data_IF_008855078512
#
_entry.id   IF_008855078512
#
_cell.length_a   1.000
_cell.length_b   1.000
_cell.length_c   1.000
_cell.angle_alpha   90.00
_cell.angle_beta   90.00
_cell.angle_gamma   90.00
#
_symmetry.space_group_name_H-M   'P 1'
#
loop_
_entity.id
_entity.type
_entity.pdbx_description
1 polymer ?
#
# COMPACT_ATOMS: atom_id res chain seq x y z
N UNK A 1 9.73 -8.23 6.18
CA UNK A 1 9.55 -9.54 5.69
C UNK A 1 9.18 -8.41 4.79
N UNK A 2 9.24 -9.19 3.57
CA UNK A 2 8.73 -8.45 2.23
C UNK A 2 6.82 -9.59 2.10
N UNK A 3 5.97 -9.11 2.91
CA UNK A 3 4.56 -10.11 2.72
C UNK A 3 4.31 -10.37 1.11
N UNK A 4 4.87 -9.15 0.12
CA UNK A 4 4.07 -9.12 -1.54
C UNK A 4 4.79 -10.69 -1.66
N UNK A 5 5.69 -11.07 -1.79
CA UNK A 5 6.26 -12.13 -2.26
C UNK A 5 6.02 -13.75 -1.79
N UNK A 6 5.25 -13.60 -0.65
CA UNK A 6 4.35 -14.65 -0.47
C UNK A 6 3.21 -14.76 -0.94
N UNK A 7 2.52 -14.04 -0.83
CA UNK A 7 1.55 -13.61 -1.70
C UNK A 7 1.46 -14.14 -3.58
N UNK A 8 2.48 -13.40 -3.76
CA UNK A 8 2.73 -13.68 -5.12
C UNK A 8 2.82 -14.95 -5.55
N UNK A 9 3.36 -15.81 -5.15
CA UNK A 9 2.87 -17.28 -5.52
C UNK A 9 1.25 -17.76 -5.94
N UNK A 10 0.43 -17.24 -5.40
CA UNK A 10 -1.35 -17.62 -5.36
C UNK A 10 -1.15 -16.76 -6.64
N UNK A 11 -0.47 -15.75 -7.22
CA UNK A 11 -1.01 -14.82 -8.08
C UNK A 11 -0.24 -15.24 -9.57
N UNK A 12 -1.33 -15.59 -10.47
CA UNK A 12 -0.68 -16.12 -11.38
C UNK A 12 -0.15 -15.23 -12.36
N UNK A 13 -0.55 -14.04 -12.45
CA UNK A 13 -0.04 -12.69 -12.95
C UNK A 13 1.28 -12.16 -12.60
N UNK A 14 1.52 -12.56 -11.13
CA UNK A 14 2.87 -12.25 -10.46
C UNK A 14 3.95 -12.12 -11.74
N UNK A 15 4.84 -11.06 -11.29
CA UNK A 15 6.61 -11.54 -12.09
C UNK A 15 7.16 -13.08 -11.17
N UNK A 16 7.07 -12.98 -9.80
CA UNK A 16 7.38 -13.77 -9.02
C UNK A 16 6.58 -14.40 -8.08
N UNK A 17 6.49 -16.04 -9.09
CA UNK A 17 5.82 -17.09 -8.23
C UNK A 17 6.53 -17.98 -7.56
N UNK A 18 7.82 -17.49 -7.12
CA UNK A 18 8.80 -18.27 -6.49
C UNK A 18 9.03 -18.04 -4.96
N UNK A 19 8.37 -18.56 -3.57
CA UNK A 19 8.89 -18.32 -2.25
C UNK A 19 10.36 -17.95 -2.12
N UNK A 20 10.65 -17.19 -1.29
CA UNK A 20 12.06 -16.87 -0.45
C UNK A 20 11.72 -17.13 0.83
N UNK A 21 12.69 -18.24 1.39
CA UNK A 21 12.62 -17.54 3.29
C UNK A 21 13.64 -16.50 3.42
N UNK A 22 12.88 -16.10 5.13
CA UNK A 22 13.73 -15.06 5.28
C UNK A 22 15.32 -15.13 5.42
N UNK A 23 15.51 -15.86 5.52
CA UNK A 23 17.22 -16.34 5.74
C UNK A 23 17.85 -16.06 3.56
N UNK A 24 16.99 -16.14 2.80
CA UNK A 24 17.30 -16.01 1.52
C UNK A 24 17.10 -14.46 1.40
N UNK A 25 15.55 -13.74 2.30
CA UNK A 25 15.79 -12.48 1.78
C UNK A 25 16.76 -11.81 2.53
N UNK A 26 17.28 -12.04 4.03
CA UNK A 26 18.11 -10.99 4.65
C UNK A 26 19.71 -11.11 4.33
N UNK A 27 19.66 -12.41 3.77
CA UNK A 27 21.29 -12.69 3.04
C UNK A 27 21.52 -12.51 1.18
N UNK A 28 20.16 -11.28 0.94
CA UNK A 28 20.14 -11.01 -0.36
C UNK A 28 21.88 -10.35 -0.91
N UNK A 29 21.65 -9.84 -2.32
CA UNK A 29 22.62 -8.60 -2.16
C UNK A 29 22.23 -7.47 -1.86
N UNK A 30 23.21 -6.71 -1.38
CA UNK A 30 22.80 -5.57 -0.52
C UNK A 30 22.82 -4.60 -1.67
N UNK A 31 21.53 -3.76 -1.37
CA UNK A 31 21.75 -2.74 -2.88
C UNK A 31 21.88 -1.31 -1.89
N UNK A 32 21.51 -1.15 -0.78
CA UNK A 32 21.70 0.53 0.03
C UNK A 32 22.26 0.00 0.97
N UNK A 33 23.22 0.30 1.80
CA UNK A 33 22.73 -0.16 3.14
C UNK A 33 22.51 -0.98 4.32
N UNK A 34 21.11 -1.24 4.81
CA UNK A 34 20.57 -2.20 4.60
C UNK A 34 19.35 -3.08 4.26
N UNK A 35 19.03 -2.08 3.44
CA UNK A 35 18.32 -2.94 2.08
C UNK A 35 19.12 -3.76 1.07
N UNK A 36 18.25 -5.01 0.92
CA UNK A 36 18.76 -5.96 0.18
C UNK A 36 17.98 -5.99 -1.58
N UNK A 37 18.23 -6.76 -2.16
CA UNK A 37 17.82 -6.38 -3.75
C UNK A 37 16.33 -7.49 -3.54
N UNK A 38 16.17 -8.42 -2.57
CA UNK A 38 14.80 -8.83 -2.56
C UNK A 38 13.62 -7.75 -1.71
N UNK A 39 14.30 -6.72 -1.45
CA UNK A 39 13.25 -6.24 -0.59
C UNK A 39 12.88 -4.94 -1.67
N UNK A 40 13.05 -4.93 -2.95
CA UNK A 40 12.59 -4.01 -3.95
C UNK A 40 12.29 -4.32 -4.94
N UNK A 41 10.98 -3.88 -5.26
CA UNK A 41 10.28 -4.07 -6.55
C UNK A 41 11.09 -4.42 -7.28
N UNK A 42 10.34 -5.64 -8.67
CA UNK A 42 11.41 -5.80 -9.66
C UNK A 42 10.77 -4.54 -10.92
N UNK A 43 11.28 -4.31 -12.14
CA UNK A 43 11.15 -3.59 -13.24
C UNK A 43 10.20 -4.21 -14.54
N UNK A 44 8.83 -3.92 -14.76
CA UNK A 44 8.37 -4.84 -15.14
C UNK A 44 7.58 -3.50 -16.33
N UNK A 45 7.30 -4.16 -17.74
CA UNK A 45 6.13 -3.87 -18.45
C UNK A 45 4.77 -4.32 -18.25
N UNK A 46 3.63 -3.29 -18.57
CA UNK A 46 2.54 -3.67 -18.43
C UNK A 46 1.17 -2.68 -18.58
N UNK A 47 -0.06 -2.52 -18.54
CA UNK A 47 -1.00 -2.06 -18.40
C UNK A 47 -2.03 -2.59 -17.60
N UNK A 48 -2.75 -1.28 -17.03
CA UNK A 48 -4.11 -2.02 -16.62
C UNK A 48 -5.29 -0.56 -16.95
N UNK A 49 -6.83 -0.91 -17.10
CA UNK A 49 -7.45 -0.25 -16.85
C UNK A 49 -8.91 -0.09 -16.16
N UNK A 50 -9.82 0.76 -15.75
CA UNK A 50 -10.74 0.19 -15.10
C UNK A 50 -11.75 1.60 -15.62
N UNK A 51 -12.89 1.38 -15.75
CA UNK A 51 -14.19 2.10 -16.31
C UNK A 51 -14.89 2.71 -15.46
N UNK A 52 -14.76 3.86 -15.09
CA UNK A 52 -15.83 4.48 -13.85
C UNK A 52 -17.03 5.16 -15.05
N UNK A 53 -17.92 4.50 -14.37
CA UNK A 53 -19.39 4.73 -14.14
C UNK A 53 -20.51 5.37 -13.09
N UNK A 54 -21.44 6.54 -13.59
CA UNK A 54 -22.38 7.33 -12.59
C UNK A 54 -22.98 6.03 -11.32
N UNK A 55 -23.53 6.05 -11.00
CA UNK A 55 -24.50 5.39 -10.00
C UNK A 55 -25.61 5.52 -10.75
N UNK A 56 -25.87 6.63 -11.42
CA UNK A 56 -27.01 7.36 -12.60
C UNK A 56 -27.10 6.26 -13.68
N UNK A 57 -25.98 5.93 -14.33
CA UNK A 57 -25.36 5.06 -15.06
C UNK A 57 -26.03 3.23 -14.23
N UNK A 58 -25.70 2.73 -13.62
CA UNK A 58 -25.84 1.76 -12.78
C UNK A 58 -27.37 1.37 -12.65
N UNK A 59 -28.01 2.34 -12.22
CA UNK A 59 -29.77 2.16 -11.88
C UNK A 59 -30.22 1.97 -13.40
N UNK A 60 -29.86 2.65 -14.57
CA UNK A 60 -30.87 2.23 -16.00
C UNK A 60 -29.47 1.09 -17.06
N UNK A 61 -28.73 0.51 -15.75
CA UNK A 61 -28.44 -0.94 -16.60
C UNK A 61 -28.04 -2.09 -15.35
N UNK A 62 -28.66 -2.39 -14.81
CA UNK A 62 -28.74 -3.08 -13.41
C UNK A 62 -28.52 -4.41 -13.14
N UNK A 63 -28.22 -4.97 -14.59
CA UNK A 63 -27.62 -6.13 -14.90
C UNK A 63 -25.98 -6.36 -14.96
N UNK A 64 -25.24 -4.88 -15.06
CA UNK A 64 -23.87 -4.93 -14.15
C UNK A 64 -23.98 -4.27 -12.69
N UNK A 65 -24.84 -4.19 -12.15
CA UNK A 65 -24.43 -3.51 -10.67
C UNK A 65 -23.83 -4.95 -9.70
N UNK A 66 -23.98 -5.99 -10.09
CA UNK A 66 -23.46 -7.01 -9.56
C UNK A 66 -22.18 -7.25 -9.81
N UNK A 67 -21.00 -6.40 -10.94
CA UNK A 67 -19.64 -6.24 -11.26
C UNK A 67 -19.15 -5.47 -10.56
N UNK A 68 -20.01 -3.96 -10.61
CA UNK A 68 -19.49 -2.91 -9.73
C UNK A 68 -18.60 -2.77 -8.72
N UNK A 69 -17.58 -2.08 -8.34
CA UNK A 69 -17.23 -1.30 -7.28
C UNK A 69 -17.50 -0.21 -6.84
N UNK A 70 -18.43 0.23 -5.77
CA UNK A 70 -18.25 1.91 -4.90
C UNK A 70 -17.03 2.30 -4.07
N UNK A 71 -16.85 3.27 -5.22
CA UNK A 71 -15.73 4.58 -4.78
C UNK A 71 -16.40 5.44 -3.74
N UNK A 72 -16.26 4.66 -2.69
CA UNK A 72 -16.78 5.59 -1.44
C UNK A 72 -16.25 6.85 -0.82
N UNK A 73 -15.00 6.53 -1.12
CA UNK A 73 -13.92 8.24 -1.41
C UNK A 73 -12.84 8.21 -1.86
N UNK A 74 -12.33 9.21 -2.34
CA UNK A 74 -10.95 9.38 -2.86
C UNK A 74 -10.28 10.90 -2.46
N UNK A 75 -8.64 10.82 -1.98
CA UNK A 75 -8.23 11.86 -1.55
C UNK A 75 -6.62 12.09 -2.39
N UNK A 76 -6.50 12.96 -3.24
CA UNK A 76 -5.06 13.03 -3.06
C UNK A 76 -4.55 14.23 -2.35
N UNK A 77 -2.68 13.83 -2.88
CA UNK A 77 -2.37 14.61 -1.58
C UNK A 77 -1.20 15.03 -1.92
N UNK A 78 -0.05 15.51 -1.93
CA UNK A 78 1.54 15.49 -2.21
C UNK A 78 2.03 16.19 -0.77
N UNK A 79 3.32 16.40 -0.72
CA UNK A 79 4.42 16.59 0.12
C UNK A 79 3.95 17.47 0.72
N UNK A 80 4.61 17.41 2.47
CA UNK A 80 4.15 18.40 2.99
C UNK A 80 5.21 19.53 3.25
N UNK A 81 5.31 20.77 3.78
CA UNK A 81 6.62 21.30 3.83
C UNK A 81 7.67 20.73 4.74
N UNK A 82 7.35 20.08 5.58
CA UNK A 82 8.47 18.79 6.24
C UNK A 82 9.09 18.33 5.66
N UNK A 83 9.26 17.91 4.55
CA UNK A 83 10.13 17.17 4.05
C UNK A 83 11.01 18.00 3.47
N UNK A 84 11.37 19.18 3.03
CA UNK A 84 12.09 19.99 3.42
C UNK A 84 13.06 20.52 4.59
N UNK A 85 12.50 20.48 5.48
CA UNK A 85 12.91 21.20 6.86
C UNK A 85 13.07 20.38 8.04
N UNK A 86 12.47 19.00 7.99
CA UNK A 86 13.11 18.23 9.48
C UNK A 86 13.93 17.19 9.27
N UNK A 87 14.93 17.50 8.10
CA UNK A 87 15.30 16.49 7.85
C UNK A 87 15.16 15.19 8.17
N UNK A 88 14.28 14.32 7.75
CA UNK A 88 13.72 13.16 8.11
C UNK A 88 13.20 11.99 6.84
N UNK A 89 14.10 11.05 6.91
CA UNK A 89 13.53 10.37 5.94
C UNK A 89 12.41 9.64 5.84
N UNK A 90 11.90 9.26 6.93
CA UNK A 90 10.32 9.03 6.65
C UNK A 90 9.72 9.59 6.34
N UNK A 91 9.78 11.33 7.23
CA UNK A 91 8.71 12.27 6.08
C UNK A 91 8.81 12.64 4.16
N UNK A 92 10.27 12.11 4.43
CA UNK A 92 10.59 12.30 2.55
C UNK A 92 10.64 10.83 2.01
N UNK A 93 9.76 9.89 2.46
CA UNK A 93 8.96 9.14 1.51
C UNK A 93 7.47 8.95 1.90
N UNK A 94 7.18 10.18 2.24
CA UNK A 94 5.73 10.17 2.09
C UNK A 94 4.79 10.18 3.90
N UNK A 95 5.20 10.02 4.54
CA UNK A 95 4.85 9.39 5.71
C UNK A 95 3.43 10.66 6.22
N UNK A 96 3.57 11.86 6.63
CA UNK A 96 3.13 12.96 6.39
C UNK A 96 2.19 13.15 5.74
N UNK A 97 2.31 13.08 4.35
CA UNK A 97 1.59 13.26 3.74
C UNK A 97 0.70 12.16 3.45
N UNK A 98 0.72 11.19 3.87
CA UNK A 98 -0.38 9.81 3.97
C UNK A 98 -1.11 10.41 5.34
N UNK A 99 -0.23 10.46 6.19
CA UNK A 99 -1.26 10.58 7.26
C UNK A 99 -2.48 11.53 7.12
N UNK A 100 -2.09 12.68 6.43
CA UNK A 100 -2.51 13.64 6.72
C UNK A 100 -4.25 13.30 5.19
N UNK A 101 -3.70 12.83 4.43
CA UNK A 101 -4.87 12.55 3.37
C UNK A 101 -5.63 11.41 3.76
N UNK A 102 -5.21 10.20 4.64
CA UNK A 102 -6.21 8.88 5.02
C UNK A 102 -6.90 9.72 6.09
N UNK A 103 -6.27 10.73 7.15
CA UNK A 103 -7.29 11.42 8.06
C UNK A 103 -7.91 12.02 7.63
N UNK A 104 -8.07 12.82 6.40
CA UNK A 104 -9.19 13.44 5.80
C UNK A 104 -10.27 12.50 5.27
N UNK A 105 -9.71 11.13 4.49
CA UNK A 105 -10.87 10.85 4.13
C UNK A 105 -11.57 10.00 5.34
N UNK A 106 -10.94 9.31 6.07
CA UNK A 106 -11.67 8.76 7.25
C UNK A 106 -12.71 9.78 7.89
N UNK A 107 -12.30 11.02 8.04
CA UNK A 107 -13.81 11.90 8.65
C UNK A 107 -14.44 12.50 7.56
N UNK A 108 -14.02 12.28 6.32
CA UNK A 108 -15.26 12.71 5.16
C UNK A 108 -16.20 11.43 4.79
N UNK A 109 -15.51 10.31 4.53
CA UNK A 109 -16.05 9.16 4.53
C UNK A 109 -16.93 8.21 5.79
N UNK A 110 -16.28 8.58 6.73
CA UNK A 110 -16.81 7.85 8.14
C UNK A 110 -15.93 6.65 8.31
N UNK A 111 -15.42 5.95 7.41
CA UNK A 111 -14.56 4.76 7.22
C UNK A 111 -13.36 4.58 8.54
N UNK A 112 -12.85 3.63 8.83
CA UNK A 112 -11.74 3.74 10.03
C UNK A 112 -11.37 2.43 9.06
N UNK A 113 -9.88 1.99 9.49
CA UNK A 113 -8.72 0.87 9.20
C UNK A 113 -9.31 -0.09 9.43
N UNK A 114 -10.50 -0.40 10.55
CA UNK A 114 -10.75 -1.23 11.40
C UNK A 114 -12.18 -1.65 10.29
N UNK A 115 -12.80 -1.15 9.25
CA UNK A 115 -13.52 -1.33 8.66
C UNK A 115 -13.05 -2.20 7.35
N UNK A 116 -11.47 -2.10 7.08
CA UNK A 116 -11.14 -2.05 5.62
C UNK A 116 -10.53 -4.13 5.83
N UNK A 117 -10.92 -5.22 5.17
CA UNK A 117 -10.59 -6.43 5.63
C UNK A 117 -9.45 -6.64 4.34
N UNK A 118 -9.21 -5.83 3.13
CA UNK A 118 -8.42 -5.59 2.55
C UNK A 118 -7.55 -4.92 2.28
N UNK A 119 -5.92 -4.55 1.77
CA UNK A 119 -5.66 -3.05 1.62
C UNK A 119 -4.21 -3.66 0.49
N UNK A 120 -4.50 -2.69 -0.27
CA UNK A 120 -3.44 -2.65 -1.45
C UNK A 120 -2.61 -1.43 -1.11
N UNK A 121 -1.18 -1.26 -1.28
CA UNK A 121 -0.71 0.09 -1.04
C UNK A 121 0.68 -0.48 -2.36
N UNK A 122 1.46 0.76 -2.15
CA UNK A 122 2.65 1.08 -3.13
C UNK A 122 3.80 0.65 -2.01
N UNK A 123 4.06 -0.76 -2.74
CA UNK A 123 5.48 -1.18 -1.39
C UNK A 123 6.77 -1.32 -3.20
N UNK A 124 7.15 -0.34 -3.19
CA UNK A 124 8.05 -0.17 -4.13
C UNK A 124 9.38 -0.81 -3.31
N UNK A 125 9.65 -0.50 -1.72
CA UNK A 125 10.70 -1.44 -1.31
C UNK A 125 9.33 -1.20 0.12
N UNK A 126 10.16 -2.62 0.87
CA UNK A 126 9.88 -3.37 2.44
C UNK A 126 9.33 -1.97 2.99
N UNK A 127 11.12 -1.23 3.68
CA UNK A 127 10.51 -0.18 4.76
C UNK A 127 9.57 0.94 4.16
N UNK A 128 8.94 1.32 3.41
CA UNK A 128 8.32 2.15 2.65
C UNK A 128 6.57 1.65 3.29
N UNK A 129 6.62 0.59 2.63
CA UNK A 129 5.31 -0.34 3.07
C UNK A 129 5.03 -0.34 4.39
N UNK A 130 6.52 -0.76 5.22
CA UNK A 130 6.24 -0.95 7.06
C UNK A 130 5.61 0.58 7.25
N UNK A 131 6.48 1.74 7.16
CA UNK A 131 5.88 2.75 7.23
C UNK A 131 4.43 3.44 7.27
N UNK A 132 4.08 2.98 5.80
CA UNK A 132 2.46 3.29 5.25
C UNK A 132 2.09 2.20 6.20
N UNK A 133 2.05 1.18 7.30
CA UNK A 133 0.97 1.22 7.59
C UNK A 133 0.35 1.90 8.77
N UNK A 134 1.67 2.68 9.64
CA UNK A 134 1.48 3.32 10.57
C UNK A 134 1.25 4.75 10.43
N UNK A 135 1.21 5.09 9.17
CA UNK A 135 0.96 6.88 8.70
C UNK A 135 -0.49 6.31 8.08
N UNK A 136 -1.23 5.28 8.08
CA UNK A 136 -2.38 4.92 7.53
C UNK A 136 -3.20 4.54 9.30
N UNK A 137 -2.52 4.80 10.23
CA UNK A 137 -3.07 4.03 11.57
C UNK A 137 -3.79 2.28 11.59
N UNK A 138 -3.30 1.90 10.44
CA UNK A 138 -3.17 0.26 10.96
C UNK A 138 -2.32 -0.23 12.64
N UNK A 139 -1.81 0.21 12.98
CA UNK A 139 -0.95 0.44 14.12
C UNK A 139 -0.08 1.64 14.67
N UNK A 140 0.13 1.48 15.75
CA UNK A 140 0.58 3.01 16.52
C UNK A 140 2.16 3.19 16.00
N UNK A 141 2.39 4.40 16.08
CA UNK A 141 4.18 4.55 15.48
C UNK A 141 5.24 3.75 16.64
N UNK A 142 5.81 3.01 15.14
CA UNK A 142 6.92 2.59 16.30
C UNK A 142 6.86 1.22 16.78
N UNK A 143 5.07 0.82 16.84
CA UNK A 143 5.07 -0.37 17.11
C UNK A 143 4.97 -1.60 16.47
N UNK A 144 4.97 -1.10 14.94
CA UNK A 144 5.06 -2.13 13.83
C UNK A 144 4.81 -3.93 13.71
N UNK A 145 6.06 -3.86 14.82
CA UNK A 145 6.51 -5.43 15.51
C UNK A 145 5.49 -6.04 16.08
N UNK A 146 4.08 -5.53 16.56
CA UNK A 146 3.07 -5.99 17.26
C UNK A 146 1.69 -6.45 16.86
N UNK A 147 2.16 -5.48 15.13
CA UNK A 147 0.79 -5.25 14.13
C UNK A 147 0.10 -6.73 13.17
N UNK A 148 -0.82 -7.62 13.59
CA UNK A 148 -1.43 -8.25 13.19
C UNK A 148 -1.35 -8.71 11.93
N UNK A 149 -1.03 -7.66 11.07
CA UNK A 149 -1.13 -7.83 9.52
C UNK A 149 0.46 -8.74 9.28
N UNK A 150 1.33 -9.11 10.11
CA UNK A 150 2.39 -10.03 10.03
C UNK A 150 1.97 -11.29 10.48
N UNK A 151 0.95 -11.80 10.57
CA UNK A 151 0.31 -13.31 10.98
C UNK A 151 -0.17 -13.83 9.69
#
# INVERSE_FOLDING_TARGET
MDLSRGLSSFCRNSQFTKEFTLDQVINARKIYDFMGLLECSPTSDGSAAAVLCSERFLEKNPHLKSQAVEIVGLKLGTDQPSVFKENSNIKMIGFDMIQKISSELYKETGVTPNDVQVIELHDCFAPNELITYEALGLCDIGEIKKTPVLK
#
